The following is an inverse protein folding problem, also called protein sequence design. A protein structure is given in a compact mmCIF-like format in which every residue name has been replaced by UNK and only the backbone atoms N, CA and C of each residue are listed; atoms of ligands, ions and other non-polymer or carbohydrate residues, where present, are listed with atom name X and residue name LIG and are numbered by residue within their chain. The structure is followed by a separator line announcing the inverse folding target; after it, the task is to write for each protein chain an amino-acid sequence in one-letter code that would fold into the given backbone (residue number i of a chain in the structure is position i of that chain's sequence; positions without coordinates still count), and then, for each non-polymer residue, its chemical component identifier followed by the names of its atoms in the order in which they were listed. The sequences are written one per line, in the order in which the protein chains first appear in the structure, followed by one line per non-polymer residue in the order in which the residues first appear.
data_IF_035564551439
#
_entry.id   IF_035564551439
#
_cell.length_a   1.000
_cell.length_b   1.000
_cell.length_c   1.000
_cell.angle_alpha   90.00
_cell.angle_beta   90.00
_cell.angle_gamma   90.00
#
_symmetry.space_group_name_H-M   'P 1'
#
loop_
_entity.id
_entity.type
_entity.pdbx_description
1 polymer ?
#
# COMPACT_ATOMS: atom_id res chain seq x y z
N UNK A 1 -14.22 -2.53 1.51
CA UNK A 1 -13.71 -3.67 1.57
C UNK A 1 -11.99 -3.65 1.84
N UNK A 2 -11.41 -3.16 0.98
CA UNK A 2 -10.13 -2.38 1.87
C UNK A 2 -9.80 -1.97 3.05
N UNK A 3 -10.77 -1.02 3.67
CA UNK A 3 -10.64 -0.45 4.74
C UNK A 3 -10.63 -1.22 6.33
N UNK A 4 -11.74 -2.86 5.26
CA UNK A 4 -11.96 -3.34 6.32
C UNK A 4 -11.00 -4.46 6.93
N UNK A 5 -10.61 -4.80 5.94
CA UNK A 5 -9.47 -5.71 5.72
C UNK A 5 -8.09 -5.15 6.71
N UNK A 6 -7.56 -3.44 6.43
CA UNK A 6 -6.67 -2.23 7.32
C UNK A 6 -7.24 -2.98 8.66
N UNK A 7 -8.66 -3.25 9.54
CA UNK A 7 -8.85 -3.93 10.88
C UNK A 7 -8.02 -4.84 11.36
N UNK A 8 -8.50 -5.76 10.34
CA UNK A 8 -8.29 -6.76 10.89
C UNK A 8 -6.88 -7.34 10.48
N UNK A 9 -5.91 -7.11 9.67
CA UNK A 9 -4.39 -6.96 9.87
C UNK A 9 -3.97 -6.74 11.02
N UNK A 10 -4.34 -5.35 11.66
CA UNK A 10 -3.64 -4.38 12.65
C UNK A 10 -3.84 -4.99 13.80
N UNK A 11 -5.44 -5.51 13.80
CA UNK A 11 -5.88 -5.35 15.51
C UNK A 11 -5.26 -6.99 15.82
N UNK A 12 -4.99 -8.04 14.86
CA UNK A 12 -4.24 -9.08 15.16
C UNK A 12 -2.95 -8.74 15.79
N UNK A 13 -2.32 -7.81 14.56
CA UNK A 13 -0.84 -7.39 14.74
C UNK A 13 -0.89 -7.22 16.72
N UNK A 14 -1.69 -5.66 16.74
CA UNK A 14 -2.19 -5.48 18.06
C UNK A 14 -2.52 -5.83 19.46
N UNK A 15 -3.73 -6.97 19.09
CA UNK A 15 -3.96 -8.14 20.07
C UNK A 15 -2.57 -9.25 20.53
N UNK A 16 -1.70 -9.22 19.89
CA UNK A 16 -0.52 -9.87 20.29
C UNK A 16 0.35 -8.99 20.94
N UNK A 17 0.11 -7.63 21.42
CA UNK A 17 0.82 -6.60 22.53
C UNK A 17 -0.01 -6.77 23.39
N UNK A 18 -1.07 -7.39 23.51
CA UNK A 18 -1.98 -7.55 24.93
C UNK A 18 -1.62 -8.55 25.50
N UNK A 19 -1.30 -9.31 25.26
CA UNK A 19 -0.79 -10.75 25.44
C UNK A 19 0.35 -11.01 25.71
N UNK A 20 1.19 -9.94 25.98
CA UNK A 20 2.47 -9.65 25.91
C UNK A 20 2.47 -9.06 27.51
N UNK A 21 2.12 -9.08 28.92
CA UNK A 21 1.57 -8.32 29.52
C UNK A 21 2.84 -6.93 30.08
N UNK A 22 1.93 -5.97 29.37
CA UNK A 22 2.87 -4.57 29.69
C UNK A 22 1.54 -3.97 30.04
N UNK A 23 1.17 -3.54 30.86
CA UNK A 23 0.21 -2.54 30.92
C UNK A 23 1.08 -1.12 30.78
N UNK A 24 0.84 -0.53 29.38
CA UNK A 24 1.20 1.01 29.55
C UNK A 24 0.36 1.45 30.24
N UNK A 25 0.06 2.75 31.26
CA UNK A 25 -0.52 3.34 31.62
C UNK A 25 -0.74 4.79 30.58
N UNK A 26 -1.52 5.09 30.22
CA UNK A 26 -1.77 6.20 29.03
C UNK A 26 -2.22 5.36 27.58
N UNK A 27 -2.83 4.42 27.62
CA UNK A 27 -3.58 4.38 26.08
C UNK A 27 -4.74 4.20 26.13
N UNK A 28 -5.77 4.03 27.50
CA UNK A 28 -7.19 3.79 28.03
C UNK A 28 -8.14 4.75 27.82
N UNK A 29 -7.87 5.42 27.18
CA UNK A 29 -8.98 6.50 27.28
C UNK A 29 -9.09 7.39 25.59
N UNK A 30 -9.33 6.97 24.50
CA UNK A 30 -9.61 7.28 23.12
C UNK A 30 -11.31 6.86 22.86
N UNK A 31 -12.25 7.92 22.64
CA UNK A 31 -13.64 7.65 22.92
C UNK A 31 -13.42 7.48 21.14
N UNK A 32 -14.90 6.36 21.21
CA UNK A 32 -15.25 5.84 19.51
C UNK A 32 -15.29 6.94 18.42
N UNK A 33 -15.11 8.00 18.89
CA UNK A 33 -15.25 8.70 17.39
C UNK A 33 -14.28 9.35 16.96
N UNK A 34 -13.31 9.12 17.90
CA UNK A 34 -11.70 9.29 17.23
C UNK A 34 -10.83 7.79 16.27
N UNK A 35 -11.34 7.31 16.55
CA UNK A 35 -11.47 5.99 15.42
C UNK A 35 -11.93 6.40 13.81
N UNK A 36 -12.75 7.14 13.67
CA UNK A 36 -13.46 7.44 13.10
C UNK A 36 -12.94 8.29 11.76
N UNK A 37 -12.46 9.32 12.50
CA UNK A 37 -12.13 10.10 12.18
C UNK A 37 -10.49 9.78 11.97
N UNK A 38 -9.39 9.08 12.68
CA UNK A 38 -8.51 8.49 11.98
C UNK A 38 -9.05 7.83 10.70
N UNK A 39 -9.74 7.06 10.72
CA UNK A 39 -10.48 6.12 9.60
C UNK A 39 -10.56 7.12 8.21
N UNK A 40 -11.04 8.31 8.32
CA UNK A 40 -11.16 9.29 7.15
C UNK A 40 -10.06 9.87 6.87
N UNK A 41 -8.63 9.86 7.76
CA UNK A 41 -7.48 10.97 7.81
C UNK A 41 -6.55 9.29 6.80
N UNK A 42 -6.66 8.17 7.58
CA UNK A 42 -5.92 7.29 7.14
C UNK A 42 -6.38 6.40 5.39
N UNK A 43 -7.78 6.86 5.26
CA UNK A 43 -7.95 6.39 3.87
C UNK A 43 -7.46 7.31 3.04
N UNK A 44 -8.03 8.77 3.24
CA UNK A 44 -7.00 10.03 2.47
C UNK A 44 -5.94 9.32 1.98
N UNK A 45 -5.42 9.20 2.68
CA UNK A 45 -3.49 8.32 2.63
C UNK A 45 -3.25 7.54 1.63
N UNK A 46 -3.78 6.27 1.87
CA UNK A 46 -3.88 5.20 1.56
C UNK A 46 -4.15 4.90 0.13
N UNK A 47 -5.32 5.60 -0.48
CA UNK A 47 -6.12 5.96 -1.69
C UNK A 47 -5.21 7.16 -2.38
N UNK A 48 -4.95 6.51 -3.92
CA UNK A 48 -4.50 8.13 -4.66
C UNK A 48 -5.96 8.76 -4.56
N UNK A 49 -5.76 10.68 -4.28
CA UNK A 49 -6.85 10.98 -4.44
C UNK A 49 -7.30 11.04 -6.30
N UNK A 50 -8.46 11.63 -6.46
CA UNK A 50 -9.03 11.63 -7.73
C UNK A 50 -8.80 12.95 -8.42
N UNK A 51 -8.19 13.51 -7.83
CA UNK A 51 -7.76 15.09 -7.92
C UNK A 51 -6.32 14.99 -8.30
N UNK A 52 -6.01 15.32 -9.18
CA UNK A 52 -4.29 15.93 -9.85
C UNK A 52 -4.30 17.22 -8.68
N UNK A 53 -3.41 16.64 -7.53
CA UNK A 53 -2.66 18.27 -6.72
C UNK A 53 -2.19 19.39 -7.56
N UNK A 54 -1.20 18.63 -8.58
CA UNK A 54 -0.27 19.99 -9.53
C UNK A 54 -1.27 20.32 -9.96
N UNK A 55 -2.35 20.07 -11.16
CA UNK A 55 -2.98 20.80 -12.06
C UNK A 55 -3.97 21.12 -11.18
N UNK A 56 -4.87 20.73 -10.02
CA UNK A 56 -5.65 21.80 -8.95
C UNK A 56 -5.09 23.44 -9.06
N UNK A 57 -3.62 23.06 -8.40
CA UNK A 57 -2.90 24.31 -7.71
C UNK A 57 -2.80 25.48 -9.04
N UNK A 58 -1.87 24.61 -10.42
CA UNK A 58 -2.02 25.84 -11.42
C UNK A 58 -3.46 26.31 -11.98
N UNK A 59 -4.34 25.71 -12.13
CA UNK A 59 -5.49 25.99 -12.51
C UNK A 59 -6.33 27.01 -11.58
N UNK A 60 -5.67 26.98 -9.82
CA UNK A 60 -6.29 27.65 -9.09
C UNK A 60 -5.30 29.19 -9.65
N UNK A 61 -4.09 28.74 -9.47
CA UNK A 61 -3.00 29.93 -10.31
C UNK A 61 -3.72 30.97 -11.28
N UNK A 62 -4.38 30.30 -12.14
CA UNK A 62 -5.22 31.17 -12.78
C UNK A 62 -6.02 31.57 -12.79
N UNK A 63 -7.14 31.10 -12.22
CA UNK A 63 -8.63 31.40 -11.91
C UNK A 63 -7.84 32.59 -11.00
N UNK A 64 -7.15 33.07 -10.48
CA UNK A 64 -7.22 34.16 -9.60
C UNK A 64 -5.90 34.92 -9.98
N UNK A 65 -5.79 34.69 -10.70
CA UNK A 65 -5.07 36.01 -11.89
C UNK A 65 -5.77 37.01 -11.88
N UNK A 66 -5.43 38.15 -11.59
CA UNK A 66 -6.48 39.31 -12.11
C UNK A 66 -5.87 40.04 -13.65
N UNK A 67 -4.56 39.68 -14.18
CA UNK A 67 -3.85 39.81 -14.86
C UNK A 67 -3.60 38.86 -15.99
N UNK A 68 -4.45 38.89 -17.66
CA UNK A 68 -4.22 37.80 -18.41
C UNK A 68 -2.34 37.19 -18.50
N UNK A 69 -1.97 35.83 -17.86
CA UNK A 69 -1.29 35.16 -17.81
C UNK A 69 -1.21 34.10 -18.56
N UNK A 70 0.19 34.91 -20.06
CA UNK A 70 0.35 33.99 -20.57
C UNK A 70 1.21 32.97 -20.17
N UNK A 71 0.28 31.23 -20.30
CA UNK A 71 1.25 30.03 -19.82
C UNK A 71 1.37 29.29 -21.07
N UNK A 72 2.39 28.58 -20.50
CA UNK A 72 2.38 27.34 -21.48
C UNK A 72 3.30 26.50 -20.66
N UNK A 73 2.97 24.91 -19.65
CA UNK A 73 3.05 24.21 -19.11
C UNK A 73 2.86 23.20 -18.86
N UNK A 74 3.71 22.08 -19.31
CA UNK A 74 4.19 20.33 -19.25
C UNK A 74 4.07 20.24 -17.55
N UNK A 75 3.04 19.19 -17.40
CA UNK A 75 3.11 18.64 -16.24
C UNK A 75 3.25 17.26 -16.90
N UNK A 76 3.77 16.40 -15.86
CA UNK A 76 3.47 14.95 -16.33
C UNK A 76 3.70 14.48 -14.92
N UNK A 77 2.53 13.40 -14.26
CA UNK A 77 2.14 12.35 -13.07
C UNK A 77 1.92 11.12 -13.44
N UNK A 78 1.90 10.44 -12.12
CA UNK A 78 1.82 8.93 -11.63
C UNK A 78 1.01 8.22 -13.18
N UNK A 79 1.40 7.34 -13.40
CA UNK A 79 0.69 6.60 -14.31
C UNK A 79 1.03 7.01 -16.19
N UNK A 80 2.24 7.61 -16.70
CA UNK A 80 2.44 8.31 -17.76
C UNK A 80 1.40 9.29 -18.23
N UNK A 81 0.90 10.22 -17.30
CA UNK A 81 -0.15 11.09 -17.49
C UNK A 81 0.53 12.51 -17.89
N UNK A 82 0.37 13.10 -18.83
CA UNK A 82 0.88 14.40 -19.43
C UNK A 82 -0.01 14.99 -19.32
N UNK A 83 -0.41 16.30 -18.35
CA UNK A 83 -0.88 16.97 -19.33
C UNK A 83 -0.54 18.43 -19.56
N UNK A 84 -1.06 19.28 -20.32
CA UNK A 84 -0.73 20.33 -21.10
C UNK A 84 -1.20 21.96 -20.99
N UNK A 85 -1.33 22.69 -19.94
CA UNK A 85 -2.46 23.96 -20.01
C UNK A 85 -1.66 25.15 -20.96
N UNK A 86 -2.36 25.46 -21.80
CA UNK A 86 -2.12 26.49 -22.29
C UNK A 86 -2.50 28.08 -21.92
N UNK A 87 -2.00 28.90 -21.81
CA UNK A 87 -3.61 30.31 -22.10
C UNK A 87 -2.53 31.67 -22.36
N UNK A 88 -3.37 32.14 -23.24
CA UNK A 88 -2.80 33.53 -23.81
C UNK A 88 -2.93 34.35 -23.56
N UNK A 89 -2.14 35.35 -23.30
CA UNK A 89 -2.98 36.91 -23.08
C UNK A 89 -3.70 37.56 -24.11
N UNK A 90 -3.28 37.27 -25.50
CA UNK A 90 -4.03 37.94 -26.89
C UNK A 90 -5.67 36.92 -26.61
N UNK A 91 -5.85 36.20 -26.13
CA UNK A 91 -7.23 35.07 -25.48
C UNK A 91 -7.40 34.61 -24.17
N UNK A 92 -8.00 35.96 -23.47
CA UNK A 92 -7.70 35.48 -21.71
C UNK A 92 -9.00 34.78 -21.50
N UNK A 93 -9.97 34.80 -22.31
CA UNK A 93 -11.27 34.00 -22.12
C UNK A 93 -11.52 32.53 -22.46
N UNK A 94 -10.39 31.52 -23.38
CA UNK A 94 -10.40 30.74 -24.03
C UNK A 94 -8.81 29.87 -23.51
N UNK A 95 -9.00 29.16 -22.61
CA UNK A 95 -7.22 28.41 -21.88
C UNK A 95 -7.58 27.13 -21.81
N UNK A 96 -6.37 26.42 -22.38
CA UNK A 96 -6.56 24.93 -23.17
C UNK A 96 -5.86 24.11 -22.15
N UNK A 97 -6.74 23.11 -21.74
CA UNK A 97 -5.87 21.81 -21.11
C UNK A 97 -6.37 20.69 -22.16
N UNK A 98 -4.71 19.97 -22.88
CA UNK A 98 -4.44 18.65 -23.04
C UNK A 98 -4.54 17.96 -22.01
N UNK A 99 -4.90 16.37 -22.40
CA UNK A 99 -4.43 15.57 -21.46
C UNK A 99 -4.17 14.29 -22.77
N UNK A 100 -2.62 13.96 -21.96
CA UNK A 100 -2.52 12.79 -22.51
C UNK A 100 -2.30 11.81 -21.71
N UNK A 101 -2.94 10.47 -21.77
CA UNK A 101 -3.37 9.30 -20.41
C UNK A 101 -3.71 8.08 -21.56
N UNK A 102 -2.71 6.88 -20.77
CA UNK A 102 -2.26 5.55 -21.30
C UNK A 102 -4.22 5.32 -21.80
N UNK A 103 -4.70 4.57 -22.71
CA UNK A 103 -5.93 3.80 -22.83
C UNK A 103 -5.84 3.02 -22.00
N UNK A 104 -6.63 2.42 -20.98
CA UNK A 104 -6.30 1.30 -20.22
C UNK A 104 -6.18 -0.09 -21.12
N UNK A 105 -7.31 -0.38 -22.06
CA UNK A 105 -6.95 -1.45 -23.38
C UNK A 105 -6.78 -1.09 -24.47
N UNK A 106 -5.77 -1.79 -24.98
CA UNK A 106 -5.03 -2.13 -25.98
C UNK A 106 -5.62 -2.33 -27.72
N UNK A 107 -6.32 -3.09 -26.91
CA UNK A 107 -7.07 -4.47 -27.98
C UNK A 107 -8.20 -4.41 -28.93
N UNK A 108 -9.23 -2.95 -28.62
CA UNK A 108 -10.19 -2.92 -29.52
C UNK A 108 -11.29 -1.53 -28.82
N UNK A 109 -10.53 -0.85 -29.19
CA UNK A 109 -11.11 1.04 -29.13
C UNK A 109 -10.68 1.68 -30.61
N UNK A 110 -11.18 2.88 -31.04
CA UNK A 110 -10.84 3.44 -32.07
C UNK A 110 -9.82 4.09 -32.21
N UNK A 111 -9.10 4.23 -33.82
CA UNK A 111 -8.03 4.53 -34.10
C UNK A 111 -7.70 6.17 -33.62
N UNK A 112 -8.57 6.75 -33.48
CA UNK A 112 -7.94 7.97 -32.45
C UNK A 112 -9.18 8.53 -31.42
N UNK A 113 -8.85 8.61 -30.56
CA UNK A 113 -10.11 9.18 -29.29
C UNK A 113 -10.54 8.65 -28.47
N UNK A 114 -11.12 9.22 -27.06
CA UNK A 114 -11.55 8.60 -26.23
C UNK A 114 -13.55 8.02 -26.38
N UNK A 115 -13.99 6.58 -25.97
CA UNK A 115 -14.84 6.13 -25.98
C UNK A 115 -16.25 7.63 -26.25
N UNK A 116 -17.44 7.15 -26.53
CA UNK A 116 -18.26 7.90 -26.34
C UNK A 116 -18.88 7.81 -25.11
N UNK A 117 -18.93 6.48 -24.44
CA UNK A 117 -19.15 6.67 -22.46
C UNK A 117 -18.16 7.29 -22.02
N UNK A 118 -17.15 7.58 -22.43
CA UNK A 118 -16.09 8.20 -21.67
C UNK A 118 -16.36 9.79 -21.71
N UNK A 119 -16.67 10.11 -22.83
CA UNK A 119 -16.66 11.52 -23.20
C UNK A 119 -17.80 12.06 -22.65
N UNK A 120 -19.11 11.04 -23.01
CA UNK A 120 -20.01 11.38 -22.08
C UNK A 120 -20.20 11.87 -20.33
N UNK A 121 -19.14 10.66 -19.75
CA UNK A 121 -18.80 11.00 -18.16
C UNK A 121 -18.35 12.62 -18.04
N UNK A 122 -16.85 12.45 -18.92
CA UNK A 122 -15.86 13.44 -18.63
C UNK A 122 -17.49 15.47 -18.95
N UNK A 123 -18.35 15.25 -19.37
CA UNK A 123 -19.05 16.17 -20.23
C UNK A 123 -20.22 16.56 -18.58
N UNK A 124 -20.70 15.01 -17.82
CA UNK A 124 -21.27 15.09 -17.03
C UNK A 124 -20.25 15.47 -15.72
N UNK A 125 -19.27 15.56 -15.43
CA UNK A 125 -18.09 16.58 -14.47
C UNK A 125 -18.00 17.41 -14.54
N UNK A 126 -17.59 18.49 -16.11
CA UNK A 126 -17.80 18.98 -16.09
C UNK A 126 -18.99 20.64 -16.27
N UNK A 127 -18.19 21.17 -15.69
CA UNK A 127 -19.31 22.05 -15.71
C UNK A 127 -19.38 23.06 -17.48
N UNK A 128 -20.37 23.95 -17.45
CA UNK A 128 -21.36 24.76 -18.62
C UNK A 128 -19.38 25.68 -19.12
N UNK A 129 -19.09 25.58 -17.95
CA UNK A 129 -17.59 26.26 -17.97
C UNK A 129 -16.31 25.96 -18.71
N UNK A 130 -16.70 24.45 -19.51
CA UNK A 130 -15.54 23.34 -19.93
C UNK A 130 -16.52 23.18 -21.10
N UNK A 131 -15.70 23.11 -21.93
CA UNK A 131 -16.34 22.84 -23.51
C UNK A 131 -15.38 21.44 -23.85
N UNK A 132 -15.27 20.60 -24.61
CA UNK A 132 -14.20 19.54 -25.48
C UNK A 132 -14.68 19.73 -26.85
N UNK A 133 -13.10 20.37 -26.94
CA UNK A 133 -12.30 20.55 -28.55
C UNK A 133 -12.31 19.19 -29.43
N UNK A 134 -12.48 19.06 -30.31
CA UNK A 134 -12.84 17.98 -31.36
C UNK A 134 -12.17 18.75 -32.47
N UNK A 135 -11.03 18.12 -33.17
CA UNK A 135 -10.69 16.75 -32.30
C UNK A 135 -9.38 17.34 -31.58
N UNK A 136 -9.16 16.39 -31.01
CA UNK A 136 -7.82 17.01 -29.83
C UNK A 136 -7.09 17.48 -30.41
N UNK A 137 -5.99 18.31 -29.38
CA UNK A 137 -4.68 18.36 -30.22
C UNK A 137 -4.01 17.01 -30.16
N UNK A 138 -2.30 17.81 -31.05
CA UNK A 138 -1.74 16.67 -31.37
C UNK A 138 -1.20 16.26 -30.50
N UNK A 139 -1.17 14.94 -30.31
CA UNK A 139 -0.11 14.07 -29.08
C UNK A 139 -1.29 13.99 -27.83
N UNK A 140 -2.60 14.67 -27.52
CA UNK A 140 -3.24 14.66 -27.00
C UNK A 140 -4.69 13.46 -27.35
N UNK A 141 -4.86 13.00 -26.31
CA UNK A 141 -6.19 12.06 -26.47
C UNK A 141 -7.80 12.90 -25.85
N UNK A 142 -7.22 14.14 -25.29
CA UNK A 142 -8.46 15.05 -25.04
C UNK A 142 -7.90 16.41 -24.57
N UNK A 143 -8.70 17.61 -25.21
CA UNK A 143 -8.39 18.70 -25.46
C UNK A 143 -9.86 19.47 -24.67
N UNK A 144 -9.58 20.33 -23.64
CA UNK A 144 -10.45 20.77 -22.70
C UNK A 144 -10.14 22.38 -23.23
N UNK A 145 -11.42 22.76 -23.60
CA UNK A 145 -11.75 24.63 -23.62
C UNK A 145 -11.79 24.91 -22.39
N UNK A 146 -11.29 25.73 -21.25
CA UNK A 146 -11.90 26.46 -20.07
C UNK A 146 -12.17 27.48 -20.09
N UNK A 147 -13.57 28.26 -19.82
CA UNK A 147 -13.80 29.75 -19.24
C UNK A 147 -13.66 30.04 -18.37
N UNK A 148 -12.79 30.67 -17.94
CA UNK A 148 -12.57 30.68 -16.69
C UNK A 148 -13.92 31.84 -15.95
N UNK A 149 -14.53 33.17 -17.15
CA UNK A 149 -15.77 33.66 -16.46
C UNK A 149 -16.89 33.03 -16.43
N UNK A 150 -16.77 31.93 -16.67
CA UNK A 150 -18.05 31.07 -16.45
C UNK A 150 -18.09 30.39 -15.20
N UNK A 151 -16.84 30.58 -14.36
CA UNK A 151 -17.11 29.62 -13.23
C UNK A 151 -17.53 30.58 -12.31
N UNK A 152 -18.55 30.34 -11.39
CA UNK A 152 -19.03 30.93 -10.28
C UNK A 152 -18.06 31.77 -9.19
N UNK A 153 -18.49 32.92 -8.85
CA UNK A 153 -17.44 33.77 -7.91
C UNK A 153 -17.78 33.72 -6.74
N UNK A 154 -17.52 32.86 -5.85
CA UNK A 154 -17.93 32.51 -4.96
C UNK A 154 -16.76 31.34 -3.61
N UNK A 155 -17.71 30.24 -3.72
CA UNK A 155 -17.31 29.57 -2.41
C UNK A 155 -17.06 28.42 -3.47
N UNK A 156 -17.87 27.69 -4.63
CA UNK A 156 -18.04 27.25 -5.58
C UNK A 156 -16.84 26.74 -7.07
N UNK A 157 -15.88 27.62 -7.03
CA UNK A 157 -14.97 27.92 -8.25
C UNK A 157 -14.39 26.65 -7.56
N UNK A 158 -14.11 26.08 -5.92
CA UNK A 158 -13.02 25.38 -5.83
C UNK A 158 -13.84 23.90 -6.31
N UNK A 159 -15.20 23.78 -6.17
CA UNK A 159 -15.63 22.39 -6.50
C UNK A 159 -15.35 22.07 -8.05
N UNK A 160 -15.47 23.20 -8.76
CA UNK A 160 -15.56 23.55 -10.32
C UNK A 160 -14.25 23.10 -10.72
N UNK A 161 -12.96 23.52 -10.39
CA UNK A 161 -11.25 23.06 -10.30
C UNK A 161 -11.36 22.14 -10.07
N UNK A 162 -11.61 21.42 -8.89
CA UNK A 162 -11.43 20.21 -7.86
C UNK A 162 -12.02 18.86 -9.63
N UNK A 163 -13.40 19.25 -10.08
CA UNK A 163 -14.04 18.66 -11.00
C UNK A 163 -13.34 18.13 -11.81
N UNK A 164 -12.85 19.37 -12.40
CA UNK A 164 -11.59 19.57 -14.06
C UNK A 164 -10.24 19.08 -13.87
N UNK A 165 -10.29 18.94 -12.43
CA UNK A 165 -8.55 18.24 -11.95
C UNK A 165 -8.65 16.62 -11.76
N UNK A 166 -10.07 15.99 -12.05
CA UNK A 166 -10.51 15.02 -11.80
C UNK A 166 -10.64 14.39 -12.69
N UNK A 167 -10.52 14.98 -14.03
CA UNK A 167 -10.64 14.16 -15.54
C UNK A 167 -10.13 12.96 -16.43
N UNK A 168 -9.16 13.30 -15.32
CA UNK A 168 -8.11 11.72 -15.68
C UNK A 168 -8.60 10.37 -15.14
N UNK A 169 -9.04 10.93 -13.73
CA UNK A 169 -9.45 9.77 -13.20
C UNK A 169 -10.82 9.27 -13.60
N UNK A 170 -11.77 10.17 -14.06
CA UNK A 170 -12.87 10.04 -14.44
C UNK A 170 -12.84 9.41 -15.79
N UNK A 171 -11.81 9.54 -16.69
CA UNK A 171 -11.28 8.94 -18.10
C UNK A 171 -11.39 7.14 -17.56
N UNK A 172 -10.33 7.35 -16.82
CA UNK A 172 -9.87 5.54 -16.04
C UNK A 172 -11.01 5.05 -15.46
N UNK A 173 -11.64 6.02 -14.98
CA UNK A 173 -12.77 5.32 -14.25
C UNK A 173 -13.99 4.85 -15.47
N UNK A 174 -14.19 5.51 -16.47
CA UNK A 174 -15.36 5.19 -17.25
C UNK A 174 -14.88 4.03 -18.10
N UNK A 175 -13.85 3.98 -18.91
CA UNK A 175 -13.24 2.39 -19.33
C UNK A 175 -13.67 1.39 -18.64
N UNK A 176 -13.19 1.51 -17.19
CA UNK A 176 -13.66 0.34 -16.86
C UNK A 176 -14.91 0.04 -15.88
N UNK A 177 -15.66 1.11 -16.36
CA UNK A 177 -16.55 0.80 -15.74
C UNK A 177 -17.57 0.54 -17.05
N UNK A 178 -17.35 0.74 -18.01
CA UNK A 178 -17.30 0.21 -19.60
C UNK A 178 -17.67 -1.24 -19.34
N UNK A 179 -16.23 -1.80 -19.55
CA UNK A 179 -16.13 -3.26 -19.17
C UNK A 179 -16.95 -4.01 -18.13
N UNK A 180 -16.92 -3.41 -16.68
CA UNK A 180 -17.55 -3.68 -15.64
C UNK A 180 -19.13 -3.54 -15.77
N UNK A 181 -19.75 -2.96 -16.42
CA UNK A 181 -21.22 -2.81 -16.56
C UNK A 181 -21.89 -4.13 -16.77
N UNK A 182 -21.07 -5.14 -18.19
CA UNK A 182 -21.20 -6.53 -18.80
C UNK A 182 -21.33 -7.41 -18.18
N UNK A 183 -21.46 -7.51 -17.04
CA UNK A 183 -21.06 -8.97 -15.77
C UNK A 183 -21.79 -9.63 -16.40
N UNK A 184 -23.09 -9.40 -16.75
CA UNK A 184 -24.52 -10.41 -16.82
C UNK A 184 -24.90 -10.52 -19.03
N UNK A 185 -23.96 -9.87 -19.32
CA UNK A 185 -24.03 -10.04 -21.09
C UNK A 185 -24.13 -10.99 -21.88
N UNK A 186 -25.29 -11.65 -22.07
CA UNK A 186 -25.03 -12.89 -22.44
C UNK A 186 -24.57 -13.22 -24.26
N UNK A 187 -23.69 -12.03 -24.41
CA UNK A 187 -23.28 -11.91 -25.14
C UNK A 187 -21.63 -13.01 -25.59
N UNK A 188 -22.84 -14.05 -26.34
CA UNK A 188 -21.61 -15.43 -26.50
C UNK A 188 -20.53 -15.11 -28.10
N UNK A 189 -20.56 -13.67 -28.40
CA UNK A 189 -19.96 -13.55 -29.10
C UNK A 189 -17.90 -13.78 -28.86
N UNK A 190 -17.21 -13.99 -29.72
CA UNK A 190 -16.19 -14.37 -29.55
C UNK A 190 -15.16 -13.36 -28.48
N UNK A 191 -14.67 -13.65 -27.75
CA UNK A 191 -13.66 -13.30 -26.13
C UNK A 191 -14.28 -13.37 -24.98
N UNK A 192 -15.16 -14.13 -24.96
CA UNK A 192 -15.40 -15.05 -23.51
C UNK A 192 -13.77 -15.88 -22.89
N UNK A 193 -13.39 -15.57 -21.58
CA UNK A 193 -12.44 -15.95 -21.27
C UNK A 193 -11.24 -15.74 -22.18
N UNK A 194 -10.93 -14.30 -22.69
CA UNK A 194 -9.73 -14.12 -22.77
C UNK A 194 -9.33 -12.86 -22.65
N UNK A 195 -8.07 -12.37 -21.79
CA UNK A 195 -7.87 -11.95 -20.72
C UNK A 195 -7.58 -10.59 -21.94
N UNK A 196 -7.97 -9.53 -21.13
CA UNK A 196 -8.11 -8.00 -21.47
C UNK A 196 -6.89 -7.61 -20.29
N UNK A 197 -5.69 -7.17 -21.30
CA UNK A 197 -4.71 -6.84 -20.50
C UNK A 197 -4.87 -4.82 -20.33
N UNK A 198 -4.92 -4.44 -19.03
CA UNK A 198 -5.34 -3.26 -18.49
C UNK A 198 -3.48 -2.49 -17.96
N UNK A 199 -3.21 -1.73 -18.98
CA UNK A 199 -2.05 -0.79 -18.98
C UNK A 199 -2.68 0.56 -18.84
N UNK A 200 -2.22 0.86 -16.96
CA UNK A 200 -2.24 2.21 -16.19
C UNK A 200 -1.13 2.85 -16.01
N UNK A 201 -0.11 1.68 -15.72
CA UNK A 201 1.24 1.85 -14.82
C UNK A 201 2.04 0.80 -16.03
N UNK A 202 3.03 1.26 -16.84
CA UNK A 202 3.73 0.58 -17.63
C UNK A 202 4.72 -1.11 -17.35
N UNK A 203 4.71 -0.93 -16.42
CA UNK A 203 5.44 -2.12 -15.37
C UNK A 203 4.58 -2.88 -14.32
N UNK A 204 3.31 -2.11 -14.21
CA UNK A 204 2.16 -3.01 -13.29
C UNK A 204 0.97 -3.29 -14.52
N UNK A 205 0.77 -3.70 -15.12
CA UNK A 205 -0.29 -3.94 -16.20
C UNK A 205 -1.39 -4.93 -15.28
N UNK A 206 -2.43 -5.13 -15.19
CA UNK A 206 -3.65 -6.00 -14.91
C UNK A 206 -4.74 -6.46 -15.57
N UNK A 207 -5.23 -7.30 -15.58
CA UNK A 207 -5.88 -8.31 -16.33
C UNK A 207 -7.71 -8.23 -16.01
N UNK A 208 -8.33 -8.35 -17.02
CA UNK A 208 -9.42 -8.62 -16.64
C UNK A 208 -10.02 -9.12 -17.89
N UNK A 209 -10.89 -10.47 -17.12
CA UNK A 209 -11.29 -11.69 -17.74
C UNK A 209 -12.74 -11.83 -17.61
N UNK A 210 -13.38 -12.10 -18.47
CA UNK A 210 -14.99 -12.05 -18.74
C UNK A 210 -15.12 -13.80 -18.44
N UNK A 211 -16.32 -14.08 -17.52
CA UNK A 211 -16.79 -14.90 -18.06
C UNK A 211 -18.48 -15.02 -17.55
N UNK A 212 -18.98 -16.04 -17.95
CA UNK A 212 -20.62 -15.59 -18.27
C UNK A 212 -21.06 -15.02 -16.86
N UNK A 213 -21.08 -15.38 -15.76
CA UNK A 213 -21.89 -14.96 -14.31
C UNK A 213 -20.81 -14.18 -13.81
N UNK A 214 -19.35 -13.67 -13.67
CA UNK A 214 -18.34 -12.88 -12.86
C UNK A 214 -17.26 -12.53 -14.05
N UNK A 215 -16.67 -11.44 -13.67
CA UNK A 215 -15.51 -11.05 -13.95
C UNK A 215 -14.41 -11.09 -13.22
N UNK A 216 -13.39 -11.93 -13.38
CA UNK A 216 -12.21 -12.04 -12.56
C UNK A 216 -11.33 -11.11 -13.20
N UNK A 217 -10.78 -10.25 -12.10
CA UNK A 217 -9.37 -8.99 -12.11
C UNK A 217 -8.24 -9.62 -11.44
N UNK A 218 -7.72 -10.11 -12.51
CA UNK A 218 -5.74 -10.97 -12.19
C UNK A 218 -5.04 -9.40 -12.18
N UNK A 219 -4.03 -9.50 -10.81
CA UNK A 219 -3.37 -8.75 -10.89
C UNK A 219 -1.93 -9.54 -10.69
N UNK A 220 -0.90 -9.61 -11.33
CA UNK A 220 0.62 -9.64 -11.74
C UNK A 220 1.19 -8.40 -10.70
N UNK A 221 2.09 -9.31 -9.00
CA UNK A 221 2.73 -8.28 -8.60
C UNK A 221 4.17 -8.64 -8.31
N UNK A 222 4.61 -7.36 -8.92
CA UNK A 222 6.27 -6.99 -8.60
C UNK A 222 6.60 -6.28 -7.59
N UNK A 223 7.58 -6.53 -6.96
CA UNK A 223 8.34 -5.88 -5.76
C UNK A 223 9.91 -5.71 -6.38
N UNK A 224 10.83 -4.49 -6.09
CA UNK A 224 12.22 -4.59 -6.52
C UNK A 224 12.69 -5.39 -5.33
N UNK A 225 12.74 -5.20 -4.08
CA UNK A 225 13.33 -6.40 -2.80
C UNK A 225 12.54 -7.37 -2.40
N UNK A 226 14.09 -8.25 -1.78
CA UNK A 226 13.40 -9.59 -2.01
C UNK A 226 12.34 -9.17 -0.41
N UNK A 227 12.72 -8.37 0.55
CA UNK A 227 12.22 -8.31 1.48
C UNK A 227 10.89 -8.11 1.48
N UNK A 228 10.18 -7.06 0.87
CA UNK A 228 9.24 -6.85 0.79
C UNK A 228 8.10 -7.79 -0.26
N UNK A 229 8.96 -8.65 -0.99
CA UNK A 229 8.09 -10.13 -1.21
C UNK A 229 7.64 -10.85 -0.99
N UNK A 230 8.75 -11.03 0.55
CA UNK A 230 8.55 -11.55 1.59
C UNK A 230 7.14 -11.21 2.79
N UNK A 231 7.43 -9.78 3.17
CA UNK A 231 6.01 -9.09 3.30
C UNK A 231 5.09 -9.33 2.42
N UNK A 232 4.88 -8.95 1.39
CA UNK A 232 3.65 -8.89 0.48
C UNK A 232 3.19 -10.48 0.74
N UNK A 233 3.73 -11.79 0.57
CA UNK A 233 3.42 -13.03 0.78
C UNK A 233 2.70 -13.29 1.93
N UNK A 234 2.92 -12.96 2.84
CA UNK A 234 2.65 -12.63 4.31
C UNK A 234 1.12 -11.93 4.40
N UNK A 235 1.23 -10.91 3.23
CA UNK A 235 0.12 -9.80 3.28
C UNK A 235 -0.89 -10.68 2.65
N UNK A 236 -0.92 -11.05 1.49
CA UNK A 236 -1.91 -12.05 0.51
C UNK A 236 -2.54 -13.28 1.41
N UNK A 237 -1.73 -13.80 2.24
CA UNK A 237 -2.17 -15.02 2.41
C UNK A 237 -3.18 -14.70 3.41
N UNK A 238 -2.65 -13.59 4.12
CA UNK A 238 -3.76 -13.09 5.47
C UNK A 238 -4.99 -12.25 4.77
N UNK A 239 -4.90 -11.76 3.47
CA UNK A 239 -6.24 -11.21 2.57
C UNK A 239 -7.06 -12.22 1.95
N UNK A 240 -6.49 -13.53 1.65
CA UNK A 240 -7.10 -14.78 1.26
C UNK A 240 -8.01 -15.48 2.70
N UNK A 241 -7.34 -15.23 3.72
CA UNK A 241 -7.51 -16.31 4.88
C UNK A 241 -9.05 -15.36 5.18
N UNK A 242 -8.95 -13.61 5.29
CA UNK A 242 -9.90 -12.84 5.56
C UNK A 242 -10.79 -12.87 4.40
N UNK A 243 -10.60 -12.86 3.46
CA UNK A 243 -11.14 -12.79 2.02
C UNK A 243 -12.44 -14.16 2.13
N UNK A 244 -12.03 -15.24 2.43
CA UNK A 244 -12.68 -16.50 3.20
C UNK A 244 -13.88 -16.95 4.10
N UNK A 245 -13.66 -15.50 4.88
CA UNK A 245 -14.42 -15.60 6.38
C UNK A 245 -15.98 -15.23 5.98
N UNK A 246 -16.59 -15.49 6.55
CA UNK A 246 -18.41 -15.42 7.00
C UNK A 246 -18.60 -14.00 6.87
N UNK A 247 -17.77 -13.17 7.77
CA UNK A 247 -17.77 -11.91 7.87
C UNK A 247 -17.86 -10.72 7.06
N UNK A 248 -16.96 -11.30 6.03
CA UNK A 248 -16.49 -10.32 4.04
C UNK A 248 -17.45 -11.37 3.54
N UNK A 249 -18.49 -12.26 3.49
CA UNK A 249 -19.15 -12.43 2.25
C UNK A 249 -19.61 -11.74 1.26
N UNK A 250 -19.83 -10.47 2.09
CA UNK A 250 -20.32 -9.23 0.67
C UNK A 250 -19.27 -9.34 0.02
N UNK A 251 -17.98 -9.03 0.50
CA UNK A 251 -16.66 -8.41 -0.74
C UNK A 251 -16.44 -9.44 -1.61
N UNK A 252 -16.40 -9.44 -2.89
CA UNK A 252 -15.58 -9.68 -4.01
C UNK A 252 -14.25 -11.20 -3.51
N UNK A 253 -14.84 -12.25 -3.68
CA UNK A 253 -13.64 -13.43 -3.21
C UNK A 253 -12.10 -13.03 -3.70
N UNK A 254 -11.14 -13.13 -3.17
CA UNK A 254 -9.80 -12.87 -3.32
C UNK A 254 -9.02 -14.37 -3.18
N UNK A 255 -8.36 -13.64 -4.08
CA UNK A 255 -7.28 -15.53 -4.08
C UNK A 255 -5.51 -15.02 -4.09
N UNK A 256 -4.94 -15.47 -4.07
CA UNK A 256 -3.63 -15.75 -4.21
C UNK A 256 -2.76 -16.84 -4.69
N UNK A 257 -2.14 -16.73 -5.29
CA UNK A 257 -1.28 -17.93 -6.10
C UNK A 257 0.47 -17.45 -6.26
N UNK A 258 1.48 -17.94 -6.38
CA UNK A 258 2.34 -17.97 -6.81
C UNK A 258 2.75 -18.56 -8.26
N UNK A 259 2.09 -19.09 -8.89
CA UNK A 259 1.59 -19.69 -10.80
C UNK A 259 0.61 -18.58 -11.00
N UNK A 260 0.71 -17.99 -12.10
CA UNK A 260 -0.30 -17.59 -13.19
C UNK A 260 -1.41 -18.46 -13.48
N UNK A 261 -2.59 -18.02 -12.98
CA UNK A 261 -3.81 -18.44 -13.57
C UNK A 261 -3.89 -19.18 -14.84
N UNK A 262 -5.16 -19.90 -15.38
CA UNK A 262 -4.51 -20.67 -16.53
C UNK A 262 -5.36 -20.08 -17.41
N UNK A 263 -5.69 -19.15 -16.98
CA UNK A 263 -7.11 -18.02 -18.12
C UNK A 263 -5.76 -16.92 -18.57
N UNK A 264 -4.80 -16.78 -17.93
CA UNK A 264 -3.39 -15.97 -18.64
C UNK A 264 -2.42 -16.96 -19.31
N UNK A 265 -2.19 -17.82 -19.38
CA UNK A 265 -1.68 -18.88 -20.61
C UNK A 265 -2.08 -18.19 -21.92
N UNK A 266 -0.53 -18.03 -22.15
CA UNK A 266 -0.55 -17.13 -23.69
C UNK A 266 -0.27 -15.80 -23.60
N UNK A 267 -0.20 -15.03 -22.51
CA UNK A 267 -0.05 -13.98 -22.63
C UNK A 267 1.92 -13.53 -22.49
N UNK A 268 2.14 -12.49 -22.26
CA UNK A 268 3.68 -12.31 -23.14
C UNK A 268 4.26 -12.58 -21.67
N UNK A 269 5.84 -13.70 -21.96
CA UNK A 269 6.17 -13.90 -20.52
C UNK A 269 6.78 -12.92 -19.79
N UNK A 270 7.14 -11.94 -20.30
CA UNK A 270 7.31 -10.56 -19.33
C UNK A 270 5.99 -10.03 -18.79
N UNK A 271 5.02 -10.23 -18.92
CA UNK A 271 3.38 -10.06 -17.95
C UNK A 271 3.46 -10.89 -16.80
N UNK A 272 4.29 -12.24 -16.81
CA UNK A 272 3.71 -13.38 -16.36
C UNK A 272 4.84 -13.54 -15.17
N UNK A 273 5.80 -13.27 -15.73
CA UNK A 273 7.15 -13.19 -15.05
C UNK A 273 7.33 -12.14 -13.25
N UNK A 274 6.61 -12.86 -12.31
CA UNK A 274 6.33 -12.13 -11.57
C UNK A 274 7.01 -12.95 -10.42
N UNK A 275 7.55 -11.95 -8.94
CA UNK A 275 8.20 -12.50 -7.93
C UNK A 275 7.20 -12.57 -6.71
N UNK A 276 6.34 -11.60 -6.96
CA UNK A 276 5.21 -11.53 -5.37
C UNK A 276 3.71 -12.44 -5.67
N UNK A 277 3.86 -13.29 -7.13
CA UNK A 277 2.90 -13.94 -7.12
C UNK A 277 1.24 -13.13 -8.01
N UNK A 278 0.25 -13.93 -7.93
CA UNK A 278 -1.23 -13.08 -8.78
C UNK A 278 -1.75 -12.97 -7.60
N UNK A 279 -2.84 -11.83 -7.57
CA UNK A 279 -4.15 -11.82 -6.78
C UNK A 279 -4.90 -11.77 -7.69
N UNK A 280 -6.57 -12.64 -7.48
CA UNK A 280 -7.37 -12.73 -8.22
C UNK A 280 -8.69 -12.11 -7.62
N UNK A 281 -9.43 -11.39 -8.30
CA UNK A 281 -10.73 -10.92 -7.70
C UNK A 281 -12.06 -11.48 -8.39
N UNK A 282 -12.86 -12.10 -7.55
CA UNK A 282 -13.73 -12.44 -8.65
C UNK A 282 -15.23 -11.50 -8.33
N UNK A 283 -15.72 -10.56 -9.08
CA UNK A 283 -16.31 -9.56 -9.20
C UNK A 283 -17.87 -10.14 -9.77
N UNK A 284 -18.70 -10.39 -9.31
CA UNK A 284 -20.11 -10.53 -9.73
C UNK A 284 -21.02 -9.06 -9.84
N UNK A 285 -21.77 -9.70 -10.70
CA UNK A 285 -23.44 -8.66 -10.33
C UNK A 285 -23.40 -7.53 -8.79
N UNK A 286 -23.42 -8.54 -7.96
CA UNK A 286 -23.83 -8.14 -6.30
C UNK A 286 -22.64 -6.89 -6.14
N UNK A 287 -21.27 -6.94 -6.94
CA UNK A 287 -20.18 -5.57 -6.23
C UNK A 287 -20.45 -4.54 -7.75
N UNK A 288 -21.10 -4.75 -8.69
CA UNK A 288 -21.44 -3.50 -9.83
C UNK A 288 -22.49 -3.12 -9.41
N UNK A 289 -23.80 -3.16 -8.74
CA UNK A 289 -25.14 -2.92 -8.96
C UNK A 289 -24.77 -1.33 -8.01
N UNK A 290 -25.34 -0.65 -8.99
CA UNK A 290 -25.79 0.73 -8.95
C UNK A 290 -24.60 1.75 -8.17
N UNK A 291 -24.69 2.29 -6.99
CA UNK A 291 -23.19 3.18 -6.49
C UNK A 291 -22.30 2.46 -6.11
N UNK A 292 -21.91 1.01 -5.89
CA UNK A 292 -21.35 0.13 -5.82
C UNK A 292 -19.90 0.33 -7.06
N UNK A 293 -20.78 0.21 -8.15
CA UNK A 293 -19.45 0.03 -8.96
C UNK A 293 -18.40 1.23 -9.67
N UNK A 294 -18.63 2.64 -8.90
CA UNK A 294 -17.95 3.50 -8.74
C UNK A 294 -16.94 3.24 -7.50
N UNK A 295 -17.08 2.58 -6.27
CA UNK A 295 -16.11 2.32 -5.66
C UNK A 295 -15.35 0.97 -5.70
N UNK A 296 -16.06 -0.11 -6.52
CA UNK A 296 -15.15 -1.05 -6.74
C UNK A 296 -14.24 -0.83 -8.04
N UNK A 297 -14.54 -0.23 -8.96
CA UNK A 297 -13.35 0.05 -10.09
C UNK A 297 -12.38 1.18 -9.34
N UNK A 298 -12.70 2.26 -8.48
CA UNK A 298 -11.58 2.88 -7.86
C UNK A 298 -10.51 2.20 -6.98
N UNK A 299 -11.36 0.49 -6.09
CA UNK A 299 -10.05 0.14 -5.71
C UNK A 299 -9.60 -0.85 -6.60
N UNK A 300 -9.85 -1.12 -7.73
CA UNK A 300 -9.11 -1.97 -8.84
C UNK A 300 -8.48 -1.36 -9.38
N UNK A 301 -8.28 0.07 -9.39
CA UNK A 301 -7.41 1.11 -10.23
C UNK A 301 -6.34 1.29 -9.07
N UNK A 302 -6.65 0.97 -7.76
CA UNK A 302 -5.74 1.97 -6.69
C UNK A 302 -5.36 0.30 -6.32
N UNK A 303 -4.98 -0.96 -6.80
CA UNK A 303 -4.58 -1.85 -5.78
C UNK A 303 -3.19 -2.13 -5.68
N UNK A 304 -2.76 -2.14 -6.66
CA UNK A 304 -1.04 -1.59 -6.84
C UNK A 304 -0.96 -1.04 -5.77
N UNK A 305 -1.40 0.86 -6.16
CA UNK A 305 -0.18 1.71 -4.94
C UNK A 305 -0.98 1.15 -3.47
N UNK A 306 -2.30 0.49 -3.11
CA UNK A 306 -2.51 0.29 -1.65
C UNK A 306 -1.48 -0.93 -1.17
N UNK A 307 -1.48 -1.85 -1.99
CA UNK A 307 0.11 -2.69 -1.86
C UNK A 307 0.92 -2.41 -1.58
N UNK A 308 1.53 -2.07 -2.32
CA UNK A 308 3.00 -1.20 -2.43
C UNK A 308 2.94 -0.22 -1.43
N UNK A 309 2.53 0.35 -1.09
CA UNK A 309 2.40 1.33 0.17
C UNK A 309 2.14 0.51 1.47
N UNK A 310 1.13 -0.54 1.60
CA UNK A 310 1.37 -1.22 2.71
C UNK A 310 2.49 -1.91 3.40
N UNK A 311 3.13 -2.06 1.98
CA UNK A 311 4.34 -2.87 2.20
C UNK A 311 5.33 -2.73 2.82
N UNK A 312 5.28 -1.14 2.11
CA UNK A 312 6.58 0.22 2.56
C UNK A 312 6.47 0.19 3.94
N UNK A 313 4.88 0.52 4.90
CA UNK A 313 4.88 0.91 5.82
C UNK A 313 4.76 -0.18 6.87
N UNK A 314 4.67 -1.62 6.46
CA UNK A 314 5.07 -2.52 7.56
C UNK A 314 6.63 -2.75 7.33
N UNK A 315 7.07 -2.82 6.15
CA UNK A 315 8.78 -2.89 7.08
C UNK A 315 9.04 -1.74 7.52
N UNK A 316 8.65 -0.41 7.25
CA UNK A 316 8.98 0.93 7.94
C UNK A 316 8.63 1.05 9.47
N UNK A 317 7.69 0.20 9.75
CA UNK A 317 7.10 -0.73 11.21
C UNK A 317 8.10 -1.35 12.00
N UNK A 318 8.10 -2.70 11.08
CA UNK A 318 9.22 -3.30 11.33
C UNK A 318 10.56 -2.93 12.36
N UNK A 319 10.99 -2.15 10.77
CA UNK A 319 12.18 -1.50 11.25
C UNK A 319 12.46 -0.36 12.24
N UNK A 320 11.13 0.48 12.54
CA UNK A 320 11.18 1.34 13.77
C UNK A 320 11.01 0.33 15.07
N UNK A 321 10.27 -1.13 15.22
CA UNK A 321 10.66 -1.61 16.40
C UNK A 321 11.40 -2.85 16.61
N UNK A 322 12.69 -2.73 15.40
CA UNK A 322 13.71 -3.59 16.07
C UNK A 322 14.86 -2.36 16.36
N UNK A 323 14.21 -0.91 15.71
CA UNK A 323 15.61 -0.05 16.30
C UNK A 323 15.03 0.45 18.09
N UNK A 324 13.67 0.38 18.04
CA UNK A 324 13.35 0.45 19.85
C UNK A 324 13.59 -0.39 20.78
N UNK A 325 13.50 -1.62 20.07
CA UNK A 325 14.38 -3.18 20.87
C UNK A 325 15.70 -2.91 21.10
N UNK A 326 16.52 -2.37 20.01
CA UNK A 326 18.23 -2.55 20.11
C UNK A 326 18.50 -1.11 21.07
N UNK A 327 17.42 0.39 21.14
CA UNK A 327 17.48 0.90 22.11
C UNK A 327 17.21 0.22 23.68
N UNK A 328 16.32 -0.30 24.03
CA UNK A 328 16.18 -0.69 25.26
C UNK A 328 17.36 -1.62 25.49
N UNK A 329 17.64 -2.66 24.47
CA UNK A 329 18.78 -3.48 24.76
C UNK A 329 20.15 -2.89 25.81
N UNK A 330 20.56 -1.61 24.95
CA UNK A 330 21.62 -0.71 24.60
C UNK A 330 21.26 0.11 25.67
N UNK A 331 20.21 0.66 26.60
CA UNK A 331 20.37 0.67 28.26
C UNK A 331 20.46 0.48 28.99
N UNK A 332 20.48 -1.09 29.00
CA UNK A 332 19.96 -2.37 30.05
C UNK A 332 21.35 -2.74 30.12
N UNK A 333 22.65 -2.68 28.84
CA UNK A 333 24.00 -2.65 28.86
C UNK A 333 24.85 -1.43 29.71
N UNK A 334 24.39 -0.17 29.40
CA UNK A 334 24.91 1.09 29.76
C UNK A 334 24.98 1.15 31.59
N UNK A 335 23.33 0.53 31.61
CA UNK A 335 23.00 0.89 32.94
C UNK A 335 23.92 -0.57 34.03
N UNK A 336 24.34 -1.51 33.29
CA UNK A 336 25.20 -2.30 33.72
C UNK A 336 26.98 -2.19 34.50
N UNK A 337 27.12 -1.79 33.23
CA UNK A 337 28.74 -1.07 32.82
C UNK A 337 28.70 0.27 34.19
N UNK A 338 27.71 0.87 34.50
CA UNK A 338 27.52 2.51 35.54
C UNK A 338 27.80 1.40 36.67
N UNK A 339 26.65 0.59 36.67
CA UNK A 339 26.61 -0.53 38.25
C UNK A 339 28.04 -0.76 39.12
N UNK A 340 28.63 -1.53 37.43
CA UNK A 340 29.67 -2.22 37.77
C UNK A 340 30.90 -0.89 37.77
N UNK A 341 30.88 0.21 37.74
CA UNK A 341 31.93 1.55 37.70
C UNK A 341 31.57 2.36 39.07
N UNK A 342 30.33 2.04 39.61
CA UNK A 342 30.09 2.61 41.03
C UNK A 342 30.22 1.49 42.14
N UNK A 343 30.48 0.37 41.92
CA UNK A 343 30.61 -0.84 43.33
C UNK A 343 32.14 -0.83 42.92
N UNK A 344 33.16 -0.68 42.04
CA UNK A 344 34.54 -0.30 42.25
C UNK A 344 34.64 0.68 42.55
N UNK A 345 34.19 1.61 42.15
CA UNK A 345 34.32 2.98 43.13
C UNK A 345 34.26 3.07 44.49
N UNK A 346 32.89 2.60 44.80
CA UNK A 346 32.88 2.05 46.57
C UNK A 346 33.70 1.27 47.38
N UNK A 347 34.16 0.10 46.37
CA UNK A 347 35.33 -0.90 46.70
C UNK A 347 36.42 -0.39 47.00
N UNK A 348 36.83 0.99 45.55
CA UNK A 348 38.52 0.92 45.73
C UNK A 348 38.32 2.72 47.22
N UNK A 349 36.89 2.86 47.55
CA UNK A 349 36.93 3.97 49.23
C UNK A 349 36.97 2.84 50.23
N UNK A 350 36.93 1.54 49.72
CA UNK A 350 36.94 0.70 50.92
C UNK A 350 38.29 -0.25 51.12
N UNK A 351 39.02 -0.43 50.14
CA UNK A 351 40.16 -1.08 50.06
C UNK A 351 41.69 -0.16 50.18
N UNK A 352 41.28 0.91 50.75
CA UNK A 352 42.69 1.85 51.35
C UNK A 352 42.54 1.78 52.83
N UNK A 353 42.10 0.44 53.49
CA UNK A 353 42.27 -0.33 54.82
C UNK A 353 42.90 -1.17 54.92
N UNK A 354 44.22 -1.71 54.95
CA UNK A 354 44.22 -3.06 55.79
C UNK A 354 44.72 -3.87 54.16
N UNK A 355 46.64 -3.15 54.15
CA UNK A 355 47.15 -4.24 53.82
C UNK A 355 47.45 -5.45 54.57
N UNK A 356 47.30 -7.06 54.11
CA UNK A 356 47.78 -7.71 55.12
C UNK A 356 47.09 -9.55 54.39
N UNK A 357 47.88 -9.78 53.62
CA UNK A 357 47.78 -11.26 53.85
C UNK A 357 47.26 -11.80 52.54
N UNK A 358 47.49 -12.52 51.60
CA UNK A 358 47.05 -13.73 50.93
C UNK A 358 46.63 -14.92 51.30
N UNK A 359 45.38 -15.84 51.69
CA UNK A 359 45.33 -16.94 51.10
C UNK A 359 44.15 -17.15 50.46
N UNK A 360 44.43 -18.18 49.28
CA UNK A 360 43.10 -18.78 49.11
C UNK A 360 42.15 -18.72 48.04
N UNK A 361 41.93 -18.48 46.76
CA UNK A 361 40.79 -18.50 46.04
C UNK A 361 39.86 -19.78 46.56
N UNK A 362 38.72 -19.56 46.38
CA UNK A 362 37.45 -20.49 46.40
C UNK A 362 36.55 -19.96 45.30
N UNK A 363 36.65 -20.36 44.12
CA UNK A 363 35.27 -20.20 43.19
C UNK A 363 33.87 -19.84 43.86
N UNK A 364 33.74 -18.72 43.02
CA UNK A 364 32.39 -18.58 44.18
C UNK A 364 30.90 -19.36 43.27
N UNK A 365 30.88 -19.99 44.26
CA UNK A 365 29.20 -20.85 43.66
C UNK A 365 28.36 -20.06 43.79
N UNK A 366 28.43 -18.93 43.41
CA UNK A 366 27.24 -17.81 42.93
C UNK A 366 26.67 -17.84 41.47
N UNK A 367 28.12 -18.24 40.70
CA UNK A 367 27.87 -17.83 39.27
C UNK A 367 26.84 -19.21 38.91
N UNK A 368 27.16 -20.31 39.43
CA UNK A 368 26.28 -21.65 39.06
C UNK A 368 25.05 -21.23 39.78
N UNK A 369 24.72 -20.29 40.80
CA UNK A 369 23.12 -20.23 40.99
C UNK A 369 22.50 -19.50 40.18
N UNK A 370 23.02 -18.40 39.66
CA UNK A 370 22.68 -16.71 38.75
C UNK A 370 22.17 -17.85 37.02
N UNK A 371 23.40 -18.36 36.24
CA UNK A 371 22.97 -19.10 35.59
C UNK A 371 21.73 -20.11 35.45
N UNK A 372 21.72 -20.77 36.78
CA UNK A 372 20.34 -21.87 36.76
C UNK A 372 19.32 -21.28 37.08
N UNK A 373 18.92 -20.16 37.23
CA UNK A 373 17.43 -19.37 37.58
C UNK A 373 17.35 -18.54 35.87
N UNK A 374 18.11 -18.08 35.05
CA UNK A 374 18.08 -17.92 33.65
C UNK A 374 17.75 -18.86 32.85
N UNK A 375 18.68 -20.15 33.03
CA UNK A 375 18.18 -21.24 32.13
C UNK A 375 16.48 -21.88 32.32
N UNK A 376 16.09 -21.87 34.01
CA UNK A 376 15.45 -21.79 34.02
C UNK A 376 13.83 -20.80 34.18
N UNK A 377 14.36 -19.72 33.64
CA UNK A 377 13.27 -18.85 33.06
C UNK A 377 12.96 -18.81 31.85
N UNK A 378 14.23 -19.36 30.93
CA UNK A 378 13.93 -19.31 29.44
C UNK A 378 13.49 -21.35 29.20
N UNK A 379 13.23 -22.06 30.36
CA UNK A 379 12.50 -23.39 29.99
C UNK A 379 11.16 -22.97 30.34
N UNK A 380 10.87 -22.28 31.24
CA UNK A 380 9.80 -21.98 31.86
C UNK A 380 8.63 -20.91 30.68
N UNK A 381 9.50 -20.34 30.10
CA UNK A 381 8.90 -19.80 28.26
C UNK A 381 8.42 -20.74 27.55
N UNK A 382 9.54 -21.90 27.30
CA UNK A 382 9.11 -22.63 26.37
C UNK A 382 7.88 -23.61 27.05
N UNK A 383 7.82 -24.10 27.59
CA UNK A 383 6.87 -25.02 28.21
C UNK A 383 5.06 -24.22 28.19
N UNK A 384 4.80 -23.04 27.86
CA UNK A 384 3.35 -22.26 27.95
C UNK A 384 3.14 -22.54 26.46
N UNK A 385 3.81 -22.22 25.43
CA UNK A 385 3.33 -22.52 23.60
C UNK A 385 2.70 -23.40 23.55
N UNK A 386 1.60 -24.17 23.71
CA UNK A 386 0.74 -25.02 23.08
C UNK A 386 -0.11 -24.04 22.08
N UNK A 387 0.50 -24.04 21.05
CA UNK A 387 0.13 -23.36 20.16
C UNK A 387 -0.76 -24.59 19.20
N UNK A 388 -1.91 -25.15 18.75
CA UNK A 388 -2.77 -25.56 17.72
C UNK A 388 -2.80 -24.59 16.37
N UNK A 389 -2.39 -25.21 15.76
CA UNK A 389 -2.08 -25.10 14.07
C UNK A 389 -0.69 -24.49 13.33
N UNK A 390 0.33 -24.72 14.28
CA UNK A 390 2.01 -24.11 13.75
C UNK A 390 3.02 -25.18 13.82
N UNK A 391 2.45 -26.38 13.62
CA UNK A 391 3.90 -27.61 13.80
C UNK A 391 4.85 -27.38 12.21
N UNK A 392 4.42 -26.95 11.35
CA UNK A 392 5.38 -26.99 10.17
C UNK A 392 6.74 -25.41 10.12
N UNK A 393 6.23 -24.57 10.77
CA UNK A 393 6.98 -23.26 10.74
C UNK A 393 7.97 -23.46 11.60
N UNK A 394 7.87 -24.17 12.69
CA UNK A 394 8.64 -24.20 13.87
C UNK A 394 10.16 -25.38 13.53
N UNK A 395 9.77 -26.22 12.31
CA UNK A 395 11.23 -27.21 12.03
C UNK A 395 12.55 -26.45 11.36
N UNK A 396 12.07 -25.63 10.85
CA UNK A 396 13.32 -25.02 9.56
C UNK A 396 14.05 -23.70 10.00
N UNK A 397 13.68 -22.62 11.16
CA UNK A 397 14.44 -21.41 11.79
C UNK A 397 14.45 -21.50 13.15
N UNK A 398 14.84 -22.98 13.88
CA UNK A 398 14.89 -23.32 14.98
C UNK A 398 15.97 -23.81 15.23
N UNK A 399 16.66 -24.38 14.28
CA UNK A 399 17.72 -25.27 14.33
C UNK A 399 19.03 -24.34 14.63
N UNK A 400 19.42 -23.75 15.63
CA UNK A 400 20.65 -23.41 16.26
C UNK A 400 21.83 -24.65 15.59
N UNK A 401 22.75 -24.72 14.60
CA UNK A 401 23.88 -25.06 14.49
C UNK A 401 24.92 -25.26 15.81
N UNK A 402 24.83 -26.06 16.10
CA UNK A 402 25.75 -26.43 17.52
C UNK A 402 27.19 -25.87 17.09
N UNK A 403 27.29 -24.63 17.69
CA UNK A 403 29.23 -24.29 17.48
C UNK A 403 29.83 -25.18 18.62
N UNK A 404 29.87 -26.20 18.51
CA UNK A 404 30.96 -26.90 19.10
C UNK A 404 32.60 -25.88 19.40
N UNK A 405 32.83 -25.69 19.99
CA UNK A 405 34.35 -24.70 20.51
C UNK A 405 35.55 -25.58 20.26
N UNK A 406 36.19 -25.19 19.66
CA UNK A 406 37.76 -25.61 19.19
C UNK A 406 38.58 -24.62 18.93
N UNK A 407 38.98 -24.00 19.82
CA UNK A 407 40.35 -23.12 19.94
C UNK A 407 40.75 -23.03 21.62
N UNK A 408 41.79 -24.20 21.41
CA UNK A 408 43.04 -24.13 22.12
C UNK A 408 44.28 -23.20 21.90
N UNK A 409 44.63 -22.20 22.26
CA UNK A 409 45.96 -21.86 21.56
C UNK A 409 47.27 -22.31 22.01
N UNK A 410 48.23 -23.38 21.11
CA UNK A 410 49.42 -23.38 21.05
C UNK A 410 50.34 -22.16 21.04
N UNK A 411 51.03 -22.09 22.61
CA UNK A 411 51.71 -20.87 22.42
C UNK A 411 53.03 -21.82 21.70
N UNK A 412 53.46 -20.59 20.92
CA UNK A 412 55.05 -21.10 19.99
C UNK A 412 55.67 -20.36 20.70
N UNK A 413 57.12 -21.35 20.99
CA UNK A 413 58.70 -21.05 21.07
C UNK A 413 59.14 -20.73 19.34
#
# INVERSE_FOLDING_TARGET
MIAKFHLAFYSKFIDKDKTFGFEVPYLSSFPPLCELRLERRFFSMASFERVSPALKEILLKLYRAEKPVEIDHHLYEFGSVEYHVQSSAADPQNNYLSISTPLLSQGAMPSYGLSSYSTQMVKQVCSDAVEIVEPAKEGYQLTLKINFAKIPRGKDYFKVITQISSVQAVILCSQLKEMLRNVNSQDTSQGMNKPIKLVYHPREPFYVIRQPQKITAVFPLRFKEHSDVIIATAFFQELMDVGSSEKWAKAPPCTWSPIPPPELRGEPLEDLSTNGGFVSFEISSRHVEDKKLDKTVWSLLNFYAYVKKHVKCTRGFIQRRMQKRLESLVEVLHKEKLEEKEDVKFKAHAECRYVGKLVRLSKPKNFKRRCRDLTRKIMQIRFRIKIHGFRRFHRRWLTIPNFSSPLRYTKLE
#
